data_IF_099737643192
#
_entry.id   IF_099737643192
#
_cell.length_a   1.000
_cell.length_b   1.000
_cell.length_c   1.000
_cell.angle_alpha   90.00
_cell.angle_beta   90.00
_cell.angle_gamma   90.00
#
_symmetry.space_group_name_H-M   'P 1'
#
loop_
_entity.id
_entity.type
_entity.pdbx_description
1 polymer ?
#
# COMPACT_ATOMS: atom_id res chain seq x y z
N UNK A 1 0.97 -1.92 -8.33
CA UNK A 1 0.99 -0.58 -7.47
C UNK A 1 2.19 -0.41 -7.01
N UNK A 2 2.96 0.95 -6.68
CA UNK A 2 3.85 0.68 -5.64
C UNK A 2 4.06 1.03 -4.17
N UNK A 3 5.19 0.65 -3.76
CA UNK A 3 4.93 0.57 -2.27
C UNK A 3 4.75 2.28 -1.30
N UNK A 4 3.77 2.61 -0.68
CA UNK A 4 3.65 3.76 -0.22
C UNK A 4 4.58 4.56 0.69
N UNK A 5 5.87 3.67 0.87
CA UNK A 5 6.27 4.16 1.63
C UNK A 5 8.10 3.90 0.92
N UNK A 6 8.86 4.80 1.11
CA UNK A 6 10.29 4.58 0.42
C UNK A 6 11.01 3.68 0.76
N UNK A 7 11.48 3.12 2.37
CA UNK A 7 12.12 1.75 3.06
C UNK A 7 11.10 1.46 3.44
N UNK A 8 11.09 -0.05 3.01
CA UNK A 8 9.90 -0.94 3.14
C UNK A 8 10.86 -2.23 3.74
N UNK A 9 10.31 -2.10 5.13
CA UNK A 9 10.23 -3.11 6.04
C UNK A 9 8.61 -3.60 6.53
N UNK A 10 8.57 -4.66 6.22
CA UNK A 10 7.05 -5.91 6.38
C UNK A 10 7.24 -6.31 8.08
N UNK A 11 6.86 -5.88 8.55
CA UNK A 11 6.58 -6.27 9.91
C UNK A 11 5.15 -7.27 10.17
N UNK A 12 4.30 -7.00 9.41
CA UNK A 12 3.42 -8.16 9.39
C UNK A 12 2.59 -8.17 8.18
N UNK A 13 2.75 -9.49 7.68
CA UNK A 13 2.15 -9.55 6.28
C UNK A 13 0.88 -9.57 6.31
N UNK A 14 -0.21 -9.60 5.09
CA UNK A 14 -1.36 -10.08 4.68
C UNK A 14 -1.85 -11.26 4.98
N UNK A 15 -2.75 -11.68 5.72
CA UNK A 15 -3.73 -12.86 5.92
C UNK A 15 -4.99 -12.62 5.69
N UNK A 16 -4.89 -13.60 4.65
CA UNK A 16 -6.43 -13.48 4.32
C UNK A 16 -7.43 -14.22 5.47
N UNK A 17 -8.42 -13.45 5.61
CA UNK A 17 -9.36 -14.19 6.83
C UNK A 17 -10.22 -15.58 5.80
N UNK A 18 -9.91 -16.52 6.44
CA UNK A 18 -11.00 -17.82 5.61
C UNK A 18 -12.26 -17.37 5.70
N UNK A 19 -12.88 -16.78 6.38
CA UNK A 19 -14.51 -15.88 6.29
C UNK A 19 -14.12 -14.22 6.60
N UNK A 20 -14.85 -13.89 5.51
CA UNK A 20 -14.69 -12.20 5.86
C UNK A 20 -15.15 -11.37 6.91
N UNK A 21 -16.04 -12.27 8.04
CA UNK A 21 -15.88 -11.91 9.34
C UNK A 21 -14.66 -12.42 10.30
N UNK A 22 -14.16 -13.24 9.60
CA UNK A 22 -13.13 -14.15 10.87
C UNK A 22 -11.99 -12.85 11.24
N UNK A 23 -11.04 -12.97 12.23
CA UNK A 23 -10.34 -12.70 12.63
C UNK A 23 -9.24 -12.76 11.46
N UNK A 24 -8.65 -11.59 10.70
CA UNK A 24 -7.23 -11.49 9.67
C UNK A 24 -6.35 -10.05 9.69
N UNK A 25 -5.53 -10.00 8.78
CA UNK A 25 -4.76 -8.92 8.56
C UNK A 25 -5.15 -8.47 7.25
N UNK A 26 -6.12 -8.10 7.02
CA UNK A 26 -6.43 -7.06 5.74
C UNK A 26 -5.59 -5.79 4.92
N UNK A 27 -4.32 -5.61 5.28
CA UNK A 27 -3.49 -5.11 4.64
C UNK A 27 -2.40 -5.53 5.33
N UNK A 28 -0.88 -4.96 4.91
CA UNK A 28 0.61 -5.38 5.86
C UNK A 28 0.55 -3.83 6.42
N UNK A 29 1.25 -4.45 7.72
CA UNK A 29 2.08 -3.59 8.63
C UNK A 29 3.68 -2.69 7.66
N UNK A 30 3.72 -1.79 7.77
CA UNK A 30 5.31 -1.42 7.11
C UNK A 30 5.79 -0.67 8.14
N UNK A 31 7.12 -0.97 8.46
CA UNK A 31 7.63 -0.24 9.65
C UNK A 31 7.52 1.31 8.82
N UNK A 32 7.23 1.94 10.07
CA UNK A 32 7.23 3.71 9.42
C UNK A 32 6.68 4.24 11.54
N UNK A 33 7.46 5.36 11.82
CA UNK A 33 7.34 5.80 12.37
C UNK A 33 6.42 7.35 12.39
N UNK A 34 5.84 8.15 12.82
CA UNK A 34 5.34 9.17 12.84
C UNK A 34 5.98 10.04 11.76
N UNK A 35 5.69 10.88 11.02
CA UNK A 35 6.16 11.55 10.18
C UNK A 35 6.80 11.23 9.47
N UNK A 36 6.66 9.78 9.03
CA UNK A 36 7.19 9.48 7.84
C UNK A 36 6.20 9.38 6.45
N UNK A 37 6.97 9.74 5.59
CA UNK A 37 5.82 10.59 4.20
C UNK A 37 5.61 9.08 3.79
N UNK A 38 4.27 9.19 3.02
CA UNK A 38 3.00 8.17 2.66
C UNK A 38 3.06 8.48 1.30
N UNK A 39 3.14 7.99 0.14
CA UNK A 39 2.84 8.41 -1.14
C UNK A 39 2.14 7.55 -1.82
N UNK A 40 1.31 8.08 -2.69
CA UNK A 40 -0.28 7.02 -3.78
C UNK A 40 0.78 5.74 -4.14
N UNK A 41 0.33 4.34 -4.30
CA UNK A 41 0.57 3.49 -4.68
C UNK A 41 0.60 3.56 -6.09
N UNK A 42 -0.61 3.78 -6.75
CA UNK A 42 -1.36 4.16 -7.77
C UNK A 42 -1.87 5.96 -8.34
N UNK A 43 -2.34 5.79 -9.36
CA UNK A 43 -3.01 7.10 -9.97
C UNK A 43 -4.51 6.59 -9.18
N UNK A 44 -4.99 7.46 -8.64
CA UNK A 44 -6.31 7.61 -8.12
C UNK A 44 -7.20 9.19 -7.60
N UNK A 45 -8.19 8.95 -6.58
CA UNK A 45 -8.80 10.21 -6.07
C UNK A 45 -8.83 10.05 -4.64
N UNK A 46 -8.54 10.81 -3.93
CA UNK A 46 -8.39 11.08 -2.68
C UNK A 46 -9.95 10.63 -1.85
N UNK A 47 -10.65 9.57 -1.58
CA UNK A 47 -11.63 8.99 -1.09
C UNK A 47 -12.54 9.38 0.17
N UNK A 48 -11.47 9.33 0.77
CA UNK A 48 -11.57 9.57 2.77
C UNK A 48 -10.43 10.42 3.38
N UNK A 49 -10.31 11.38 4.11
CA UNK A 49 -9.75 11.56 5.24
C UNK A 49 -10.41 12.00 6.73
N UNK A 50 -9.98 11.39 7.73
CA UNK A 50 -11.01 11.43 8.83
C UNK A 50 -10.51 10.09 9.77
N UNK A 51 -11.41 10.60 10.74
CA UNK A 51 -11.25 9.56 11.89
C UNK A 51 -12.16 8.19 11.82
N UNK A 52 -11.73 6.97 11.50
CA UNK A 52 -12.53 5.92 11.90
C UNK A 52 -11.96 4.84 13.18
N UNK A 53 -13.12 3.95 14.04
CA UNK A 53 -12.77 3.67 14.90
C UNK A 53 -11.60 4.23 16.11
N UNK A 54 -11.90 5.17 16.08
CA UNK A 54 -10.67 6.15 16.78
C UNK A 54 -9.00 6.16 16.31
N UNK A 55 -8.78 6.09 15.00
CA UNK A 55 -7.72 5.86 14.12
C UNK A 55 -8.02 6.86 13.21
N UNK A 56 -6.64 7.75 12.77
CA UNK A 56 -6.92 8.50 11.26
C UNK A 56 -6.39 7.74 10.15
N UNK A 57 -7.44 7.67 9.44
CA UNK A 57 -7.45 7.17 7.91
C UNK A 57 -7.31 8.03 7.01
N UNK A 58 -6.63 7.45 5.94
CA UNK A 58 -6.80 8.44 4.29
C UNK A 58 -6.74 7.03 3.64
N UNK A 59 -7.69 7.30 2.50
CA UNK A 59 -7.84 6.47 1.32
C UNK A 59 -8.23 6.77 0.37
N UNK A 60 -7.17 5.99 -0.96
CA UNK A 60 -7.43 6.81 -2.23
C UNK A 60 -8.58 5.97 -3.09
N UNK A 61 -9.31 5.94 -3.97
CA UNK A 61 -10.08 4.97 -4.75
C UNK A 61 -8.92 4.88 -6.26
N UNK A 62 -8.30 3.69 -6.62
CA UNK A 62 -8.11 3.21 -8.01
C UNK A 62 -8.63 3.02 -8.85
N UNK A 63 -9.25 3.38 -9.38
CA UNK A 63 -10.87 2.94 -9.74
C UNK A 63 -11.71 1.39 -9.03
N UNK A 64 -11.38 0.20 -8.83
CA UNK A 64 -12.22 -0.64 -8.41
C UNK A 64 -11.62 -1.17 -7.02
N UNK A 65 -10.59 -0.44 -6.72
CA UNK A 65 -9.71 -0.97 -5.71
C UNK A 65 -9.40 0.41 -4.83
N UNK A 66 -9.84 0.05 -3.27
CA UNK A 66 -8.78 1.65 -2.56
C UNK A 66 -7.88 1.09 -2.23
N UNK A 67 -7.11 1.83 -1.63
CA UNK A 67 -5.72 1.98 -1.01
C UNK A 67 -5.89 2.63 0.27
N UNK A 68 -6.26 2.04 1.52
CA UNK A 68 -6.46 2.52 2.91
C UNK A 68 -5.29 2.55 3.57
N UNK A 69 -4.72 3.50 4.27
CA UNK A 69 -3.29 3.61 5.01
C UNK A 69 -3.80 4.66 6.65
N UNK A 70 -3.76 3.52 7.71
CA UNK A 70 -3.76 3.86 9.16
C UNK A 70 -2.63 3.75 9.79
N UNK A 71 -2.35 4.17 10.58
CA UNK A 71 -2.73 5.98 11.14
C UNK A 71 -2.27 6.80 10.55
N UNK A 72 -2.54 7.81 9.20
CA UNK A 72 -2.46 8.24 8.74
C UNK A 72 -3.28 9.69 8.67
N UNK A 73 -2.13 10.76 7.84
CA UNK A 73 -3.16 12.14 8.00
C UNK A 73 -2.57 12.59 6.46
N UNK A 74 -3.81 13.84 5.91
CA UNK A 74 -3.33 14.26 4.98
C UNK A 74 -3.71 15.70 4.55
N UNK A 75 -3.08 16.58 3.78
CA UNK A 75 -3.75 18.07 3.86
C UNK A 75 -3.88 17.64 2.38
N UNK A 76 -4.60 16.69 1.84
CA UNK A 76 -4.87 16.57 0.64
C UNK A 76 -6.72 16.55 0.73
N UNK A 77 -7.77 17.46 -0.49
CA UNK A 77 -8.68 17.36 0.23
C UNK A 77 -9.90 15.94 -0.57
N UNK A 78 -10.89 15.58 -0.01
CA UNK A 78 -11.46 14.30 -0.60
C UNK A 78 -12.28 14.51 -1.73
N UNK A 79 -12.21 14.10 -3.22
CA UNK A 79 -12.18 14.59 -4.34
C UNK A 79 -10.68 14.66 -5.27
N UNK A 80 -9.46 15.23 -4.53
CA UNK A 80 -8.55 15.27 -4.93
C UNK A 80 -7.83 13.88 -5.90
N UNK A 81 -6.80 14.28 -6.93
CA UNK A 81 -6.68 13.17 -7.80
C UNK A 81 -5.23 13.57 -7.21
N UNK A 82 -4.71 12.04 -6.86
CA UNK A 82 -3.58 11.82 -7.23
C UNK A 82 -2.56 11.27 -8.30
N UNK A 83 -1.14 10.98 -8.73
CA UNK A 83 -0.60 10.38 -9.29
C UNK A 83 0.36 9.50 -8.70
N UNK A 84 0.48 7.87 -9.17
CA UNK A 84 1.43 7.34 -8.54
C UNK A 84 2.92 7.74 -8.15
N UNK A 85 3.01 7.49 -7.11
CA UNK A 85 4.77 7.86 -6.25
C UNK A 85 4.57 9.84 -5.85
N UNK A 86 3.12 10.57 -6.20
CA UNK A 86 2.93 11.51 -5.61
C UNK A 86 3.09 11.40 -3.88
N UNK A 87 3.87 12.34 -2.98
CA UNK A 87 3.47 12.29 -1.65
C UNK A 87 2.03 13.03 -1.62
N UNK A 88 1.87 12.39 -0.18
CA UNK A 88 0.19 12.66 0.01
C UNK A 88 -0.26 12.80 1.24
N UNK A 89 0.86 12.17 2.18
CA UNK A 89 0.82 12.92 3.69
C UNK A 89 1.53 12.48 4.37
N UNK A 90 0.97 11.92 5.70
CA UNK A 90 2.42 11.33 6.81
C UNK A 90 1.60 10.53 7.91
N UNK A 91 2.30 9.43 8.15
CA UNK A 91 2.38 7.98 9.27
C UNK A 91 1.94 9.14 10.34
N UNK A 92 0.82 8.96 10.61
CA UNK A 92 0.44 9.94 12.59
C UNK A 92 0.54 8.69 13.56
N UNK A 93 0.05 9.14 14.82
CA UNK A 93 -0.50 8.37 15.92
C UNK A 93 -1.84 7.70 16.08
N UNK A 94 -1.87 6.81 17.19
CA UNK A 94 -2.86 6.72 17.53
C UNK A 94 -3.70 5.13 16.72
N UNK A 95 -2.74 4.57 16.55
CA UNK A 95 -3.01 2.77 16.26
C UNK A 95 -3.27 2.31 17.18
N UNK A 96 -4.54 1.25 17.32
CA UNK A 96 -4.51 -0.04 17.83
C UNK A 96 -3.79 -1.30 17.75
N UNK A 97 -2.55 -0.82 16.86
CA UNK A 97 -1.80 -1.90 16.19
C UNK A 97 -0.61 -1.34 16.13
N UNK A 98 0.73 -2.37 16.48
CA UNK A 98 1.61 -2.57 16.53
C UNK A 98 2.14 -0.53 17.34
N UNK A 99 2.17 -0.58 18.12
CA UNK A 99 2.33 0.74 19.49
C UNK A 99 3.06 1.78 18.34
N UNK A 100 2.53 1.86 17.57
CA UNK A 100 2.81 3.46 16.10
C UNK A 100 3.81 3.24 15.78
N UNK A 101 4.62 2.07 15.71
CA UNK A 101 5.89 1.57 14.52
C UNK A 101 5.81 1.16 13.49
N UNK A 102 4.37 1.76 12.90
CA UNK A 102 3.77 1.43 11.81
C UNK A 102 3.11 1.96 11.11
N UNK A 103 2.79 1.71 9.69
CA UNK A 103 1.93 2.07 9.06
C UNK A 103 0.63 0.71 7.79
N UNK A 104 0.00 0.32 8.41
CA UNK A 104 -1.26 -0.46 7.81
C UNK A 104 -1.63 -0.36 6.20
N UNK A 105 -0.87 -0.42 5.23
CA UNK A 105 -1.83 -0.30 4.13
C UNK A 105 -2.38 -1.42 3.50
N UNK A 106 -3.68 -1.36 3.68
CA UNK A 106 -4.88 -1.78 2.81
C UNK A 106 -5.50 -1.78 1.34
N UNK A 107 -5.64 -3.15 0.89
CA UNK A 107 -5.86 -3.02 -0.39
C UNK A 107 -7.27 -3.59 -0.65
N UNK A 108 -8.16 -2.49 -0.55
CA UNK A 108 -9.97 -3.08 -0.63
C UNK A 108 -10.96 -3.22 -1.79
N UNK A 109 -11.39 -4.21 -2.19
CA UNK A 109 -12.17 -4.26 -3.07
C UNK A 109 -13.79 -4.02 -2.98
N UNK A 110 -13.89 -4.42 -2.09
CA UNK A 110 -15.64 -4.48 -1.52
C UNK A 110 -15.40 -4.43 -0.56
N UNK A 111 -16.40 -4.03 0.43
CA UNK A 111 -17.13 -4.39 1.98
C UNK A 111 -15.65 -5.43 2.63
N UNK A 112 -15.72 -6.46 1.84
CA UNK A 112 -14.92 -7.87 2.74
C UNK A 112 -14.37 -8.80 1.95
N UNK A 113 -13.85 -8.01 0.52
CA UNK A 113 -12.90 -8.94 -0.07
C UNK A 113 -12.16 -7.56 -0.33
N UNK A 114 -10.49 -8.33 0.44
CA UNK A 114 -9.37 -7.74 0.20
C UNK A 114 -8.39 -8.02 -0.19
N UNK A 115 -7.30 -7.41 -1.17
CA UNK A 115 -6.14 -8.57 -1.71
C UNK A 115 -5.09 -7.83 -0.99
N UNK A 116 -4.01 -8.98 -1.36
CA UNK A 116 -2.97 -8.65 -0.86
C UNK A 116 -1.63 -7.09 -1.56
N UNK A 117 -1.58 -6.69 -0.21
CA UNK A 117 -0.69 -5.18 -1.29
C UNK A 117 0.94 -5.99 -1.36
N UNK A 118 1.47 -6.87 -0.60
CA UNK A 118 2.78 -7.00 -1.20
C UNK A 118 2.79 -8.01 -2.89
N UNK A 119 1.62 -8.66 -2.81
CA UNK A 119 1.51 -9.00 -4.22
C UNK A 119 1.84 -7.94 -5.50
N UNK A 120 0.78 -7.09 -4.60
CA UNK A 120 0.25 -5.75 -5.84
C UNK A 120 1.55 -4.73 -6.27
N UNK A 121 2.20 -4.96 -4.72
CA UNK A 121 3.39 -4.20 -4.84
C UNK A 121 4.97 -4.57 -5.70
N UNK A 122 5.10 -6.19 -5.29
CA UNK A 122 5.85 -6.84 -5.84
C UNK A 122 5.89 -7.08 -7.15
N UNK A 123 4.79 -7.37 -7.81
CA UNK A 123 4.14 -7.91 -9.42
C UNK A 123 4.93 -7.08 -10.53
N UNK A 124 6.01 -6.06 -10.29
CA UNK A 124 7.15 -5.34 -11.07
C UNK A 124 8.39 -5.13 -10.94
N UNK A 125 8.60 -6.13 -9.95
CA UNK A 125 10.14 -7.03 -10.28
C UNK A 125 10.78 -8.48 -11.02
N UNK A 126 9.76 -8.55 -12.07
CA UNK A 126 10.10 -9.01 -13.39
C UNK A 126 11.07 -8.58 -14.18
N UNK A 127 12.36 -8.50 -13.42
CA UNK A 127 13.09 -8.36 -15.06
C UNK A 127 13.43 -10.01 -15.30
N UNK A 128 13.09 -9.89 -16.90
CA UNK A 128 13.08 -10.90 -17.84
C UNK A 128 14.88 -10.65 -17.55
N UNK A 129 15.55 -11.03 -16.95
CA UNK A 129 16.58 -10.96 -17.63
C UNK A 129 17.02 -12.12 -18.90
N UNK A 130 17.24 -11.26 -20.30
CA UNK A 130 17.18 -11.99 -21.54
C UNK A 130 18.69 -12.84 -21.37
N UNK A 131 18.22 -13.77 -21.37
CA UNK A 131 19.71 -14.83 -21.79
C UNK A 131 20.49 -14.54 -23.35
N UNK A 132 21.32 -13.42 -23.16
CA UNK A 132 21.88 -13.15 -24.33
C UNK A 132 23.04 -14.55 -24.84
N UNK A 133 22.05 -14.76 -26.00
CA UNK A 133 22.69 -16.07 -27.04
C UNK A 133 23.88 -15.66 -26.70
N UNK A 134 24.83 -16.43 -26.25
CA UNK A 134 26.21 -16.65 -26.79
C UNK A 134 26.10 -17.64 -27.38
N UNK A 135 26.04 -17.07 -28.84
CA UNK A 135 27.29 -17.62 -29.99
C UNK A 135 27.11 -17.10 -31.23
N UNK A 136 28.06 -15.95 -31.42
CA UNK A 136 28.68 -15.50 -32.49
C UNK A 136 29.88 -16.08 -33.02
N UNK A 137 30.05 -16.76 -33.45
CA UNK A 137 31.35 -16.57 -34.90
C UNK A 137 31.33 -17.85 -35.72
N UNK A 138 30.66 -17.37 -37.01
CA UNK A 138 31.35 -16.99 -38.41
C UNK A 138 32.30 -17.70 -38.75
N UNK A 139 32.25 -18.76 -39.55
CA UNK A 139 32.80 -18.72 -41.23
C UNK A 139 33.91 -19.80 -41.56
N UNK A 140 34.31 -20.30 -41.62
CA UNK A 140 35.44 -21.20 -42.89
C UNK A 140 34.63 -21.86 -44.03
#
# INVERSE_FOLDING_TARGET
MNWPVKQVEVLRPFYSPVKPWMPGHRGVDLEALEGTEIFAPADGIVSFSGKVANKKVVSIKHGYITSTFEPATTDMHVGESVKRGQFIGYVSIGSDHCDNSCVQWGLKISRNIYEDPEIKASMRRIVWKSLESKDKQDIS
#
